data_IF_301228682354
#
_entry.id   IF_301228682354
#
_cell.length_a   1.000
_cell.length_b   1.000
_cell.length_c   1.000
_cell.angle_alpha   90.00
_cell.angle_beta   90.00
_cell.angle_gamma   90.00
#
_symmetry.space_group_name_H-M   'P 1'
#
loop_
_entity.id
_entity.type
_entity.pdbx_description
1 polymer ?
#
# COMPACT_ATOMS: atom_id res chain seq x y z
N UNK A 1 -20.38 -5.83 -25.01
CA UNK A 1 -22.31 -5.03 -24.91
C UNK A 1 -22.13 -3.98 -24.45
N UNK A 2 -23.36 -3.57 -25.86
CA UNK A 2 -23.71 -1.96 -25.23
C UNK A 2 -24.64 -1.61 -24.24
N UNK A 3 -25.77 -2.43 -23.70
CA UNK A 3 -26.27 -2.19 -22.49
C UNK A 3 -26.63 -3.17 -21.03
N UNK A 4 -26.72 -2.94 -20.17
CA UNK A 4 -27.18 -3.62 -18.88
C UNK A 4 -25.62 -4.63 -18.25
N UNK A 5 -25.33 -4.07 -17.78
CA UNK A 5 -23.86 -4.41 -17.01
C UNK A 5 -24.60 -5.35 -16.25
N UNK A 6 -23.93 -6.24 -15.94
CA UNK A 6 -24.65 -7.14 -14.80
C UNK A 6 -23.94 -6.90 -13.30
N UNK A 7 -23.93 -7.37 -12.62
CA UNK A 7 -23.83 -7.50 -11.09
C UNK A 7 -22.01 -8.05 -10.97
N UNK A 8 -21.61 -9.07 -11.44
CA UNK A 8 -20.79 -9.99 -11.38
C UNK A 8 -20.26 -9.63 -11.95
N UNK A 9 -20.11 -9.00 -13.33
CA UNK A 9 -19.39 -8.42 -14.45
C UNK A 9 -18.73 -6.59 -13.75
N UNK A 10 -19.74 -6.27 -13.81
CA UNK A 10 -19.02 -5.07 -12.84
C UNK A 10 -18.51 -4.89 -11.78
N UNK A 11 -18.31 -5.40 -10.71
CA UNK A 11 -17.40 -6.38 -9.49
C UNK A 11 -15.71 -6.79 -10.16
N UNK A 12 -15.96 -7.78 -11.32
CA UNK A 12 -14.78 -7.87 -11.29
C UNK A 12 -13.99 -6.44 -11.88
N UNK A 13 -14.87 -5.56 -12.74
CA UNK A 13 -14.27 -3.96 -13.12
C UNK A 13 -13.66 -3.64 -12.79
N UNK A 14 -14.54 -3.70 -11.39
CA UNK A 14 -14.09 -2.95 -9.62
C UNK A 14 -13.03 -3.27 -9.16
N UNK A 15 -13.15 -4.43 -9.11
CA UNK A 15 -11.67 -5.17 -8.41
C UNK A 15 -10.57 -4.78 -9.02
N UNK A 16 -10.29 -4.49 -10.72
CA UNK A 16 -9.41 -4.49 -11.01
C UNK A 16 -9.35 -2.92 -10.81
N UNK A 17 -10.25 -2.11 -11.09
CA UNK A 17 -9.70 -0.87 -11.27
C UNK A 17 -9.54 0.08 -10.14
N UNK A 18 -10.57 -0.62 -9.08
CA UNK A 18 -10.23 0.05 -7.76
C UNK A 18 -9.60 -0.38 -7.04
N UNK A 19 -9.26 -1.73 -6.69
CA UNK A 19 -8.46 -2.99 -5.49
C UNK A 19 -7.11 -2.55 -6.25
N UNK A 20 -7.06 -3.44 -7.58
CA UNK A 20 -6.05 -3.84 -7.86
C UNK A 20 -5.03 -2.33 -8.51
N UNK A 21 -5.27 -1.49 -9.38
CA UNK A 21 -4.78 -0.25 -9.60
C UNK A 21 -4.52 0.28 -7.91
N UNK A 22 -3.34 0.21 -7.87
CA UNK A 22 -2.63 0.31 -6.15
C UNK A 22 -2.78 1.70 -6.18
N UNK A 23 -2.01 2.56 -7.39
CA UNK A 23 -1.78 3.96 -7.83
C UNK A 23 -3.20 4.65 -7.36
N UNK A 24 -4.27 4.45 -7.56
CA UNK A 24 -5.63 5.20 -7.49
C UNK A 24 -6.14 4.58 -6.11
N UNK A 25 -5.76 3.45 -5.40
CA UNK A 25 -6.14 3.57 -4.15
C UNK A 25 -5.27 3.74 -3.10
N UNK A 26 -4.22 4.14 -3.56
CA UNK A 26 -3.15 5.27 -2.52
C UNK A 26 -3.97 6.14 -2.69
N UNK A 27 -4.59 7.07 -3.94
CA UNK A 27 -4.70 8.36 -3.94
C UNK A 27 -6.17 8.53 -3.28
N UNK A 28 -7.32 7.63 -2.83
CA UNK A 28 -8.26 7.77 -2.55
C UNK A 28 -8.05 7.17 -0.63
N UNK A 29 -6.73 6.62 -0.50
CA UNK A 29 -6.48 6.37 1.08
C UNK A 29 -5.68 7.91 1.69
N UNK A 30 -5.55 8.64 0.79
CA UNK A 30 -4.42 9.39 1.14
C UNK A 30 -5.75 11.37 1.28
N UNK A 31 -7.07 10.66 0.84
CA UNK A 31 -7.92 12.05 0.55
C UNK A 31 -7.51 12.87 -0.67
N UNK A 32 -6.52 12.65 -1.74
CA UNK A 32 -6.14 13.11 -3.18
C UNK A 32 -7.53 13.01 -3.98
N UNK A 33 -7.68 11.61 -3.79
CA UNK A 33 -9.66 12.08 -4.79
C UNK A 33 -10.60 11.21 -3.68
N UNK A 34 -11.81 12.03 -4.25
CA UNK A 34 -13.10 11.36 -3.54
C UNK A 34 -12.81 10.10 -3.62
N UNK A 35 -13.27 9.30 -1.86
CA UNK A 35 -13.55 8.36 -1.87
C UNK A 35 -14.85 7.33 -2.47
N UNK A 36 -16.08 8.37 -2.62
CA UNK A 36 -16.71 7.67 -3.42
C UNK A 36 -16.62 7.40 -4.93
N UNK A 37 -17.08 6.16 -5.48
CA UNK A 37 -16.70 5.34 -6.72
C UNK A 37 -18.45 5.58 -7.09
N UNK A 38 -18.61 6.12 -8.48
CA UNK A 38 -19.71 5.29 -8.96
C UNK A 38 -19.45 5.17 -10.80
N UNK A 39 -20.31 4.08 -10.92
CA UNK A 39 -20.41 3.56 -11.53
C UNK A 39 -21.63 3.59 -12.63
N UNK A 40 -21.48 3.64 -13.70
CA UNK A 40 -22.81 3.52 -14.60
C UNK A 40 -23.35 2.07 -15.20
N UNK A 41 -24.41 1.67 -15.09
CA UNK A 41 -24.71 0.21 -15.01
C UNK A 41 -25.46 0.08 -16.52
N UNK A 42 -25.61 1.04 -17.31
CA UNK A 42 -25.56 1.39 -18.81
C UNK A 42 -26.99 0.39 -18.83
N UNK A 43 -27.91 1.31 -18.38
CA UNK A 43 -29.24 0.76 -18.54
C UNK A 43 -29.66 1.12 -19.68
N UNK A 44 -30.66 0.28 -20.79
CA UNK A 44 -31.44 0.25 -22.19
C UNK A 44 -31.99 1.25 -22.31
N UNK A 45 -31.90 1.73 -23.68
CA UNK A 45 -33.04 3.37 -23.75
C UNK A 45 -34.43 2.48 -24.11
N UNK A 46 -35.67 2.93 -24.62
CA UNK A 46 -37.02 2.46 -25.07
C UNK A 46 -37.05 0.93 -25.84
N UNK A 47 -35.91 1.46 -27.23
CA UNK A 47 -35.89 0.95 -28.36
C UNK A 47 -35.10 -0.45 -27.70
N UNK A 48 -33.82 -0.59 -27.42
CA UNK A 48 -33.56 -1.68 -26.20
C UNK A 48 -34.29 -2.42 -25.70
N UNK A 49 -34.98 -2.52 -24.77
CA UNK A 49 -35.96 -2.55 -23.87
C UNK A 49 -36.93 -3.50 -24.43
N UNK A 50 -37.38 -2.66 -25.65
CA UNK A 50 -38.44 -3.62 -26.22
C UNK A 50 -37.74 -4.48 -27.22
N UNK A 51 -36.74 -4.34 -27.87
CA UNK A 51 -36.40 -5.01 -28.46
C UNK A 51 -35.51 -6.75 -28.00
N UNK A 52 -35.17 -6.50 -26.52
CA UNK A 52 -35.18 -7.74 -25.96
C UNK A 52 -35.64 -7.68 -23.89
N UNK A 53 -36.88 -7.99 -24.17
CA UNK A 53 -37.68 -7.58 -22.85
C UNK A 53 -37.07 -8.60 -21.67
N UNK A 54 -36.72 -10.12 -22.48
CA UNK A 54 -36.19 -11.38 -21.33
C UNK A 54 -35.09 -10.32 -20.69
N UNK A 55 -33.56 -9.90 -21.31
CA UNK A 55 -32.33 -9.81 -21.05
C UNK A 55 -32.87 -8.44 -20.29
N UNK A 56 -33.90 -7.31 -20.52
CA UNK A 56 -34.44 -6.29 -19.60
C UNK A 56 -34.53 -7.06 -18.18
N UNK A 57 -35.74 -7.72 -18.26
CA UNK A 57 -35.91 -7.89 -17.10
C UNK A 57 -34.89 -8.85 -16.29
N UNK A 58 -34.20 -9.67 -17.07
CA UNK A 58 -33.31 -10.18 -16.12
C UNK A 58 -32.41 -9.47 -15.72
N UNK A 59 -32.07 -8.04 -16.39
CA UNK A 59 -30.87 -7.21 -15.62
C UNK A 59 -31.38 -6.59 -14.06
N UNK A 60 -32.95 -6.04 -14.40
CA UNK A 60 -33.64 -5.88 -13.48
C UNK A 60 -33.67 -6.76 -12.28
N UNK A 61 -33.98 -7.97 -12.05
CA UNK A 61 -33.98 -8.91 -10.98
C UNK A 61 -32.49 -8.62 -10.52
N UNK A 62 -31.27 -8.96 -11.30
CA UNK A 62 -30.19 -9.26 -10.82
C UNK A 62 -29.49 -8.26 -9.70
N UNK A 63 -30.23 -6.74 -10.26
CA UNK A 63 -29.77 -5.83 -9.32
C UNK A 63 -31.00 -5.54 -7.97
N UNK A 64 -31.69 -6.13 -7.86
CA UNK A 64 -32.77 -6.06 -6.78
C UNK A 64 -31.80 -6.98 -6.21
N UNK A 65 -31.68 -8.19 -6.56
CA UNK A 65 -31.03 -9.36 -5.91
C UNK A 65 -29.28 -8.98 -5.38
N UNK A 66 -29.06 -8.31 -6.33
CA UNK A 66 -27.74 -7.53 -5.40
C UNK A 66 -27.91 -6.66 -4.51
N UNK A 67 -28.90 -5.91 -4.66
CA UNK A 67 -29.26 -4.64 -3.24
C UNK A 67 -29.98 -5.57 -2.06
N UNK A 68 -30.47 -6.87 -2.30
CA UNK A 68 -30.95 -7.36 -1.26
C UNK A 68 -30.02 -8.01 -0.64
N UNK A 69 -28.91 -8.15 -1.16
CA UNK A 69 -27.76 -8.85 -0.70
C UNK A 69 -27.01 -7.92 0.03
N UNK A 70 -26.10 -6.94 -0.70
CA UNK A 70 -25.33 -5.82 -0.56
C UNK A 70 -25.37 -4.47 0.01
N UNK A 71 -27.29 -3.72 0.10
CA UNK A 71 -27.31 -2.90 0.07
C UNK A 71 -27.01 -2.40 1.31
N UNK A 72 -25.95 -1.45 1.51
CA UNK A 72 -25.43 -0.93 3.01
C UNK A 72 -26.31 1.26 3.01
N UNK A 73 -25.42 1.76 4.04
CA UNK A 73 -25.40 3.50 3.91
C UNK A 73 -24.50 3.72 3.07
N UNK A 74 -23.73 2.66 3.03
CA UNK A 74 -22.13 3.20 1.77
C UNK A 74 -22.50 2.42 0.38
N UNK A 75 -23.11 1.44 0.09
CA UNK A 75 -23.35 0.87 -0.86
C UNK A 75 -24.95 0.55 -1.36
N UNK A 76 -25.53 1.54 -2.80
CA UNK A 76 -26.49 1.19 -3.05
C UNK A 76 -26.85 1.61 -4.35
N UNK A 77 -27.27 0.61 -5.47
CA UNK A 77 -27.88 1.26 -6.40
C UNK A 77 -29.21 2.49 -6.44
N UNK A 78 -28.74 3.56 -7.76
CA UNK A 78 -29.62 4.40 -7.92
C UNK A 78 -30.71 3.52 -8.71
N UNK A 79 -31.56 3.56 -8.75
CA UNK A 79 -32.77 3.69 -9.22
C UNK A 79 -33.40 5.03 -9.84
N UNK A 80 -33.88 5.21 -11.66
CA UNK A 80 -34.64 5.86 -11.95
C UNK A 80 -35.93 5.48 -12.94
N UNK A 81 -36.68 6.14 -12.30
CA UNK A 81 -38.31 6.03 -13.32
C UNK A 81 -37.85 6.62 -14.55
N UNK A 82 -38.11 5.42 -15.81
CA UNK A 82 -38.22 6.32 -16.73
C UNK A 82 -39.20 6.20 -17.71
N UNK A 83 -40.29 6.95 -18.23
CA UNK A 83 -41.28 7.08 -19.22
C UNK A 83 -40.87 6.22 -20.84
N UNK A 84 -40.84 5.53 -20.66
CA UNK A 84 -41.20 5.40 -22.12
C UNK A 84 -42.97 5.35 -23.06
N UNK A 85 -42.84 5.62 -24.31
CA UNK A 85 -44.12 6.42 -24.74
C UNK A 85 -44.81 4.81 -24.89
N UNK A 86 -44.66 3.42 -24.90
CA UNK A 86 -44.72 2.29 -25.12
C UNK A 86 -45.13 1.59 -23.87
N UNK A 87 -44.16 1.35 -22.99
CA UNK A 87 -43.89 0.81 -21.74
C UNK A 87 -44.49 1.81 -20.61
N UNK A 88 -45.28 1.76 -19.88
CA UNK A 88 -45.75 2.69 -18.76
C UNK A 88 -44.42 2.59 -17.89
N UNK A 89 -44.28 3.98 -16.94
CA UNK A 89 -43.18 4.14 -16.10
C UNK A 89 -42.11 2.90 -15.92
N UNK A 90 -41.21 2.97 -16.30
CA UNK A 90 -40.43 1.77 -15.97
C UNK A 90 -39.12 2.21 -14.88
N UNK A 91 -39.04 1.05 -13.81
CA UNK A 91 -38.46 1.65 -12.71
C UNK A 91 -36.90 1.07 -13.07
N UNK A 92 -35.76 1.63 -13.11
CA UNK A 92 -34.30 0.60 -13.55
C UNK A 92 -33.40 1.35 -12.74
N UNK A 93 -32.18 0.27 -13.00
CA UNK A 93 -30.97 0.37 -11.64
C UNK A 93 -29.98 1.16 -12.70
N UNK A 94 -29.43 2.27 -12.48
CA UNK A 94 -29.23 3.52 -13.42
C UNK A 94 -27.60 3.32 -12.55
N UNK A 95 -27.30 3.72 -11.99
CA UNK A 95 -25.56 3.63 -11.08
C UNK A 95 -25.26 2.05 -9.73
N UNK A 96 -24.52 2.64 -9.53
CA UNK A 96 -23.70 1.73 -8.34
C UNK A 96 -23.10 2.49 -7.72
N UNK A 97 -23.44 2.72 -6.64
CA UNK A 97 -22.44 3.88 -5.47
C UNK A 97 -21.48 3.30 -4.23
N UNK A 98 -21.00 3.20 -4.31
CA UNK A 98 -19.80 3.25 -3.14
C UNK A 98 -18.69 4.08 -2.71
N UNK A 99 -19.72 4.52 -1.43
CA UNK A 99 -19.03 6.09 -0.04
C UNK A 99 -18.08 6.17 0.19
N UNK A 100 -17.09 5.06 0.54
CA UNK A 100 -16.03 4.11 1.35
C UNK A 100 -15.05 3.35 1.14
N UNK A 101 -14.26 3.32 1.61
CA UNK A 101 -13.08 2.45 0.85
C UNK A 101 -13.54 1.37 2.00
N UNK A 102 -13.92 1.47 3.64
CA UNK A 102 -14.05 -0.06 3.66
C UNK A 102 -15.58 -0.78 3.17
N UNK A 103 -16.18 0.15 2.57
CA UNK A 103 -17.64 -0.30 1.21
C UNK A 103 -17.13 -1.08 0.80
N UNK A 104 -16.38 -0.64 0.03
CA UNK A 104 -15.00 -1.27 -1.05
C UNK A 104 -15.03 -2.32 -1.26
N UNK A 105 -13.54 -2.79 0.07
CA UNK A 105 -13.73 -4.04 0.73
C UNK A 105 -14.23 -4.79 0.85
N UNK A 106 -15.44 -4.35 1.60
CA UNK A 106 -16.65 -5.15 1.82
C UNK A 106 -17.27 -6.15 0.58
N UNK A 107 -17.47 -5.14 -0.06
CA UNK A 107 -18.27 -5.41 -1.87
C UNK A 107 -16.99 -6.46 -2.88
N UNK A 108 -15.68 -6.53 -2.10
CA UNK A 108 -15.10 -7.02 -3.02
C UNK A 108 -14.03 -8.50 -1.77
N UNK A 109 -14.68 -8.60 -0.39
CA UNK A 109 -14.20 -9.37 0.07
C UNK A 109 -13.10 -9.65 0.59
N UNK A 110 -12.11 -8.10 0.81
CA UNK A 110 -11.18 -7.61 1.33
C UNK A 110 -11.05 -7.06 2.70
N UNK A 111 -12.46 -7.35 3.31
CA UNK A 111 -12.11 -6.85 4.43
C UNK A 111 -10.99 -7.60 5.64
N UNK A 112 -10.52 -7.99 5.40
CA UNK A 112 -9.68 -8.72 6.27
C UNK A 112 -8.08 -8.04 5.98
N UNK A 113 -8.30 -7.80 5.02
CA UNK A 113 -6.73 -7.00 4.20
C UNK A 113 -6.45 -5.88 4.53
N UNK A 114 -7.62 -5.02 4.36
CA UNK A 114 -8.03 -3.76 5.19
C UNK A 114 -7.80 -3.68 6.46
N UNK A 115 -8.41 -4.27 7.00
CA UNK A 115 -7.85 -4.65 8.88
C UNK A 115 -6.76 -5.09 9.06
N UNK A 116 -6.18 -5.63 8.08
CA UNK A 116 -4.81 -6.04 8.73
C UNK A 116 -3.40 -4.78 8.20
N UNK A 117 -3.87 -4.19 7.00
CA UNK A 117 -3.65 -2.67 7.39
C UNK A 117 -3.57 -1.92 8.42
N UNK A 118 -4.74 -1.43 8.68
CA UNK A 118 -5.02 -0.66 9.37
C UNK A 118 -4.38 -0.76 11.01
N UNK A 119 -4.37 -2.82 11.07
CA UNK A 119 -3.56 -3.48 12.28
C UNK A 119 -2.02 -2.94 12.46
N UNK A 120 -1.42 -3.13 11.15
CA UNK A 120 -0.07 -2.81 11.13
C UNK A 120 0.35 -0.93 11.50
N UNK A 121 -0.65 -0.15 10.66
CA UNK A 121 -0.38 1.30 11.27
C UNK A 121 -0.49 1.48 11.92
N UNK A 122 -1.85 1.18 13.08
CA UNK A 122 -1.84 1.50 14.85
C UNK A 122 -0.68 0.75 15.24
N UNK A 123 -0.25 -0.63 15.20
CA UNK A 123 1.01 -1.40 15.57
C UNK A 123 2.29 0.06 15.54
N UNK A 124 2.15 0.21 14.47
CA UNK A 124 3.79 1.30 14.00
C UNK A 124 3.37 2.28 15.24
N UNK A 125 2.37 2.97 15.07
CA UNK A 125 1.70 4.00 15.92
C UNK A 125 1.29 4.15 17.25
N UNK A 126 2.02 2.79 17.96
CA UNK A 126 1.80 2.46 19.51
C UNK A 126 2.96 2.98 19.86
N UNK A 127 4.02 3.73 19.84
CA UNK A 127 4.49 4.64 19.96
C UNK A 127 4.49 6.37 20.26
N UNK A 128 4.59 6.59 21.87
CA UNK A 128 4.02 7.95 21.96
C UNK A 128 4.56 9.09 21.30
N UNK A 129 5.79 9.00 21.12
CA UNK A 129 6.68 9.83 20.48
C UNK A 129 6.46 9.74 18.76
N UNK A 130 5.79 9.28 18.57
CA UNK A 130 4.90 9.42 17.11
C UNK A 130 3.42 10.79 17.23
N UNK A 131 3.08 10.87 18.22
CA UNK A 131 1.45 11.13 18.40
C UNK A 131 1.70 12.93 17.21
N UNK A 132 2.50 13.92 17.71
CA UNK A 132 2.64 15.00 17.00
C UNK A 132 2.69 14.88 15.34
N UNK A 133 3.44 13.70 14.93
CA UNK A 133 3.39 13.47 13.24
C UNK A 133 2.44 12.40 13.23
N UNK A 134 1.29 11.91 13.30
CA UNK A 134 0.52 10.81 13.29
C UNK A 134 -0.21 11.00 12.04
N UNK A 135 -0.91 11.73 11.66
CA UNK A 135 -1.16 12.22 10.17
C UNK A 135 -0.61 12.43 9.12
N UNK A 136 0.78 12.74 9.47
CA UNK A 136 2.21 12.58 8.41
C UNK A 136 2.28 11.21 8.29
N UNK A 137 2.55 10.51 9.58
CA UNK A 137 2.91 9.29 9.50
C UNK A 137 2.14 8.38 8.94
N UNK A 138 0.54 8.81 9.17
CA UNK A 138 -0.50 7.24 8.32
C UNK A 138 -0.09 7.70 6.71
N UNK A 139 -0.38 8.56 6.79
CA UNK A 139 0.03 9.46 4.95
C UNK A 139 1.06 8.59 4.41
N UNK A 140 2.32 8.79 4.60
CA UNK A 140 3.11 8.32 4.68
C UNK A 140 2.99 6.34 4.57
N UNK A 141 2.39 5.65 5.29
CA UNK A 141 2.46 4.54 5.57
C UNK A 141 1.54 4.35 4.42
N UNK A 142 0.02 4.91 4.34
CA UNK A 142 -0.60 4.28 3.18
C UNK A 142 -0.03 4.77 1.51
N UNK A 143 0.62 6.12 1.39
CA UNK A 143 1.41 6.52 -0.03
C UNK A 143 2.05 4.71 -0.36
N UNK A 144 2.50 3.63 0.81
CA UNK A 144 3.11 3.03 0.68
C UNK A 144 2.83 1.46 1.06
N UNK A 145 1.23 1.47 1.13
CA UNK A 145 0.81 0.52 1.52
C UNK A 145 0.87 -1.11 0.99
N UNK A 146 1.76 -1.25 -0.49
CA UNK A 146 2.44 -2.37 -0.91
C UNK A 146 3.64 -2.93 0.23
N UNK A 147 3.88 -1.92 0.27
CA UNK A 147 5.28 -2.23 0.88
C UNK A 147 5.04 -2.54 2.42
N UNK A 148 3.87 -2.00 3.14
CA UNK A 148 3.81 -2.31 4.46
C UNK A 148 2.79 -3.52 3.99
N UNK A 149 2.11 -4.11 3.32
CA UNK A 149 1.72 -5.08 3.32
C UNK A 149 2.15 -6.27 3.17
N UNK A 150 3.37 -6.35 2.52
CA UNK A 150 5.03 -7.60 2.71
C UNK A 150 5.62 -7.55 3.63
N UNK A 151 5.27 -6.24 4.87
CA UNK A 151 5.92 -6.67 6.39
C UNK A 151 4.91 -7.14 6.73
N UNK A 152 6.16 -8.43 7.87
CA UNK A 152 5.30 -8.84 8.92
C UNK A 152 4.77 -7.88 10.03
N UNK A 153 3.93 -8.08 10.74
CA UNK A 153 4.15 -7.02 12.52
C UNK A 153 4.67 -7.39 13.28
N UNK A 154 5.31 -8.35 13.27
CA UNK A 154 7.17 -7.75 14.02
C UNK A 154 8.02 -7.01 13.20
N UNK A 155 8.03 -6.95 12.11
CA UNK A 155 8.62 -5.75 10.84
C UNK A 155 8.10 -4.62 11.07
N UNK A 156 6.94 -4.24 11.34
CA UNK A 156 6.40 -3.10 11.90
C UNK A 156 6.58 -2.70 13.23
N UNK A 157 7.04 -3.23 14.34
CA UNK A 157 7.32 -3.19 15.51
C UNK A 157 8.60 -2.82 15.92
N UNK A 158 9.90 -3.26 14.81
CA UNK A 158 10.89 -3.28 14.35
C UNK A 158 10.89 -1.89 13.98
N UNK A 159 10.17 -1.31 13.13
CA UNK A 159 10.14 0.13 12.44
C UNK A 159 10.28 1.11 13.56
N UNK A 160 8.96 0.58 14.29
CA UNK A 160 8.91 1.34 15.62
C UNK A 160 9.55 1.93 16.45
N UNK A 161 10.65 0.88 16.45
CA UNK A 161 11.78 0.96 17.24
C UNK A 161 13.13 1.95 16.76
N UNK A 162 13.19 1.68 15.49
CA UNK A 162 14.56 1.91 14.75
C UNK A 162 14.51 3.30 14.41
N UNK A 163 13.35 3.98 13.87
CA UNK A 163 13.26 5.31 13.86
C UNK A 163 13.83 6.23 14.62
N UNK A 164 13.26 5.93 15.93
CA UNK A 164 13.75 7.62 16.88
C UNK A 164 14.65 7.39 17.21
N UNK A 165 15.49 6.38 16.77
CA UNK A 165 16.95 5.69 17.32
C UNK A 165 18.19 6.53 16.04
N UNK A 166 17.21 6.94 15.05
CA UNK A 166 18.07 6.97 13.83
C UNK A 166 17.88 8.98 13.99
N UNK A 167 19.48 9.47 13.61
CA UNK A 167 19.84 10.32 13.60
C UNK A 167 20.65 10.92 12.70
N UNK A 168 20.78 11.98 12.45
CA UNK A 168 22.08 12.56 11.47
C UNK A 168 23.46 12.20 11.66
N UNK A 169 24.17 11.29 11.03
CA UNK A 169 25.03 11.72 11.23
C UNK A 169 26.03 10.37 12.79
N UNK A 170 24.38 9.39 12.89
CA UNK A 170 24.56 8.12 13.96
C UNK A 170 25.91 7.37 13.52
N UNK A 171 26.28 6.99 12.39
CA UNK A 171 26.99 6.25 11.94
C UNK A 171 28.56 6.73 11.97
N UNK A 172 28.86 7.93 11.67
CA UNK A 172 30.41 8.26 12.12
C UNK A 172 31.49 7.54 11.37
N UNK A 173 31.28 7.09 9.96
CA UNK A 173 32.38 6.23 9.40
C UNK A 173 31.88 5.13 9.39
N UNK A 174 31.13 4.27 10.38
CA UNK A 174 30.45 2.94 10.37
C UNK A 174 29.89 2.23 9.26
N UNK A 175 30.28 1.41 8.54
CA UNK A 175 29.28 0.54 7.53
C UNK A 175 27.50 0.68 8.98
N UNK A 176 26.91 0.39 7.40
CA UNK A 176 25.43 0.46 7.97
C UNK A 176 24.77 -0.68 9.35
N UNK A 177 25.96 -2.35 8.97
CA UNK A 177 25.71 -2.91 9.55
C UNK A 177 26.36 -2.46 11.24
N UNK A 178 27.46 -1.77 11.33
CA UNK A 178 27.92 -1.48 12.58
C UNK A 178 27.23 -0.15 13.24
N UNK A 179 25.90 -0.18 13.28
CA UNK A 179 25.08 1.03 13.66
C UNK A 179 25.05 0.49 15.37
N UNK A 180 25.19 1.68 16.25
CA UNK A 180 24.81 1.54 17.44
C UNK A 180 22.95 0.93 18.01
N UNK A 181 22.28 0.46 16.89
CA UNK A 181 21.07 0.42 17.61
C UNK A 181 20.92 -1.25 18.54
N UNK A 182 19.68 -0.10 19.30
CA UNK A 182 19.25 -1.65 20.41
C UNK A 182 18.30 -2.32 19.86
N UNK A 183 18.43 -3.27 20.22
CA UNK A 183 17.21 -4.47 19.70
C UNK A 183 16.50 -4.62 18.44
N UNK A 184 17.35 -3.98 17.31
CA UNK A 184 17.34 -4.29 15.85
C UNK A 184 18.52 -4.53 15.44
N UNK A 185 18.82 -5.80 14.57
CA UNK A 185 19.46 -6.25 13.56
C UNK A 185 20.19 -4.90 12.77
N UNK A 186 21.06 -4.61 12.23
CA UNK A 186 21.48 -3.66 11.46
C UNK A 186 20.62 -3.92 9.66
N UNK A 187 20.85 -5.36 9.53
CA UNK A 187 20.09 -6.45 7.95
C UNK A 187 18.80 -5.95 7.98
N UNK A 188 18.00 -5.41 8.88
CA UNK A 188 16.64 -4.68 9.00
C UNK A 188 16.68 -3.19 8.58
N UNK A 189 17.73 -2.36 8.81
CA UNK A 189 17.48 -1.20 8.10
C UNK A 189 18.32 -0.90 6.49
N UNK A 190 19.06 -2.12 6.51
CA UNK A 190 19.57 -2.42 5.24
C UNK A 190 18.53 -2.76 4.31
N UNK A 191 17.48 -3.78 4.45
CA UNK A 191 15.91 -4.42 3.96
C UNK A 191 14.81 -3.63 3.26
N UNK A 192 14.97 -2.40 4.63
CA UNK A 192 14.02 -1.76 4.82
C UNK A 192 14.05 -0.36 4.71
N UNK A 193 15.62 -0.04 3.97
CA UNK A 193 15.77 1.94 3.90
C UNK A 193 14.70 3.16 3.36
N UNK A 194 14.25 2.16 2.25
CA UNK A 194 13.21 2.82 1.27
C UNK A 194 12.16 3.41 2.29
N UNK A 195 11.39 2.32 3.16
CA UNK A 195 10.42 3.62 4.45
C UNK A 195 10.98 4.26 5.42
N UNK A 196 12.04 3.37 6.17
CA UNK A 196 12.95 4.04 7.19
C UNK A 196 13.35 5.54 6.47
N UNK A 197 13.72 6.16 5.11
CA UNK A 197 13.56 7.14 4.48
C UNK A 197 12.42 8.15 4.53
N UNK A 198 11.44 7.22 3.71
CA UNK A 198 10.07 7.57 4.20
C UNK A 198 9.53 8.65 5.30
N UNK A 199 9.14 7.63 6.21
CA UNK A 199 9.52 7.98 7.59
C UNK A 199 10.47 9.35 8.18
N UNK A 200 11.46 9.12 7.95
CA UNK A 200 12.52 9.85 8.48
C UNK A 200 12.36 11.23 8.10
N UNK A 201 11.62 11.34 6.90
CA UNK A 201 11.66 12.71 6.31
C UNK A 201 10.24 13.73 7.23
N UNK A 202 9.54 12.63 7.37
CA UNK A 202 8.33 13.33 8.84
C UNK A 202 9.24 14.14 9.62
N UNK A 203 10.15 13.29 10.37
CA UNK A 203 10.63 13.92 11.69
C UNK A 203 11.95 14.95 11.27
N UNK A 204 12.41 14.58 10.15
CA UNK A 204 13.21 15.44 9.78
C UNK A 204 13.14 16.17 8.42
N UNK A 205 12.20 17.26 8.35
CA UNK A 205 12.14 18.65 6.92
C UNK A 205 13.14 18.81 6.55
N UNK A 206 13.43 18.29 5.42
CA UNK A 206 14.57 18.57 4.68
C UNK A 206 15.91 17.42 4.62
N UNK A 207 16.26 16.85 5.52
CA UNK A 207 16.31 15.52 5.71
C UNK A 207 17.15 15.15 3.86
N UNK A 208 17.79 14.44 3.34
CA UNK A 208 17.81 13.77 1.69
C UNK A 208 18.10 14.84 1.20
N UNK A 209 18.11 16.30 1.14
CA UNK A 209 17.63 17.12 0.20
C UNK A 209 18.68 18.06 -0.80
N UNK A 210 20.07 16.66 -1.03
CA UNK A 210 21.06 17.67 -1.46
C UNK A 210 21.97 16.52 -2.56
N UNK A 211 22.00 15.11 -1.77
CA UNK A 211 22.88 13.98 -2.40
C UNK A 211 22.75 12.96 -1.67
N UNK A 212 22.51 12.67 -0.87
CA UNK A 212 22.17 11.82 0.68
C UNK A 212 21.29 10.57 0.42
N UNK A 213 21.34 9.49 0.17
CA UNK A 213 20.66 8.47 0.82
C UNK A 213 20.70 8.49 2.37
N UNK A 214 19.63 7.66 2.79
CA UNK A 214 19.66 6.76 4.17
C UNK A 214 21.40 6.50 4.72
N UNK A 215 22.02 6.21 4.40
CA UNK A 215 23.64 5.86 4.66
C UNK A 215 24.33 7.52 4.48
N UNK A 216 23.87 8.78 3.60
CA UNK A 216 24.65 9.47 3.83
C UNK A 216 24.21 10.30 4.87
N UNK A 217 23.17 10.50 5.24
CA UNK A 217 22.44 11.08 6.30
C UNK A 217 22.77 10.92 7.50
N UNK A 218 23.24 9.56 7.79
CA UNK A 218 23.39 8.95 8.92
C UNK A 218 24.73 8.80 9.31
N UNK A 219 25.64 9.70 7.80
CA UNK A 219 27.21 9.17 7.81
C UNK A 219 27.78 7.89 7.84
N UNK A 220 27.17 7.24 7.19
CA UNK A 220 28.16 5.50 7.09
C UNK A 220 28.58 5.82 5.40
N UNK A 221 29.99 5.07 6.06
CA UNK A 221 30.47 4.39 4.33
C UNK A 221 29.40 2.70 3.73
N UNK A 222 29.66 3.18 2.39
CA UNK A 222 29.01 2.28 1.76
C UNK A 222 29.87 0.76 1.96
N UNK A 223 29.35 -0.20 2.00
CA UNK A 223 29.95 -1.60 1.85
C UNK A 223 30.80 -1.53 0.71
N UNK A 224 31.80 -2.00 1.16
CA UNK A 224 32.46 -2.23 -0.57
C UNK A 224 32.44 -3.38 -1.25
N UNK A 225 31.90 -3.50 -2.47
CA UNK A 225 31.54 -4.08 -3.07
C UNK A 225 32.75 -5.68 -3.67
N UNK A 226 34.26 -5.16 -3.21
CA UNK A 226 34.66 -6.04 -3.87
C UNK A 226 35.82 -6.11 -1.96
N UNK A 227 35.01 -6.71 -1.62
CA UNK A 227 36.47 -7.54 -0.56
C UNK A 227 36.96 -8.79 -1.25
N UNK A 228 38.51 -8.56 -0.99
CA UNK A 228 39.32 -9.70 -1.55
C UNK A 228 39.68 -10.31 -0.14
N UNK A 229 39.29 -11.36 0.50
CA UNK A 229 39.53 -12.55 1.21
C UNK A 229 40.46 -13.47 1.47
N UNK A 230 41.64 -13.15 1.90
CA UNK A 230 42.77 -13.76 1.59
C UNK A 230 42.70 -14.76 3.09
N UNK A 231 42.78 -16.07 3.04
CA UNK A 231 42.92 -17.12 3.89
C UNK A 231 43.85 -17.98 3.43
N UNK A 232 45.29 -17.49 4.09
CA UNK A 232 46.89 -17.94 3.87
C UNK A 232 46.40 -19.65 4.51
N UNK A 233 46.72 -20.83 3.42
CA UNK A 233 46.59 -22.37 3.97
C UNK A 233 48.01 -23.14 4.82
N UNK A 234 48.75 -22.14 4.68
CA UNK A 234 50.20 -22.12 5.02
C UNK A 234 51.02 -21.70 6.22
N UNK A 235 51.67 -22.23 7.34
CA UNK A 235 51.69 -21.33 8.67
C UNK A 235 52.88 -20.10 8.42
N UNK A 236 53.40 -20.86 7.25
CA UNK A 236 54.85 -20.00 6.95
C UNK A 236 54.18 -18.13 6.17
N UNK A 237 53.32 -18.63 5.35
CA UNK A 237 52.49 -17.23 4.51
C UNK A 237 51.08 -16.95 6.05
N UNK A 238 50.94 -16.90 6.83
CA UNK A 238 50.31 -16.76 7.90
C UNK A 238 51.33 -15.74 8.81
N UNK A 239 52.31 -16.30 9.42
CA UNK A 239 53.72 -15.49 9.62
C UNK A 239 53.72 -14.56 9.03
N UNK A 240 54.32 -14.54 8.02
CA UNK A 240 54.62 -13.30 7.15
C UNK A 240 53.24 -12.30 6.83
N UNK A 241 51.72 -12.72 7.25
CA UNK A 241 51.06 -11.56 7.22
C UNK A 241 50.60 -11.12 8.45
N UNK A 242 51.55 -10.92 9.80
CA UNK A 242 51.73 -10.89 10.81
C UNK A 242 50.81 -11.74 11.60
N UNK A 243 50.97 -12.98 11.34
CA UNK A 243 50.03 -14.18 12.32
C UNK A 243 48.37 -14.23 12.12
N UNK A 244 48.14 -13.51 10.89
CA UNK A 244 46.63 -13.07 10.61
C UNK A 244 45.91 -14.35 10.00
N UNK A 245 45.34 -15.33 10.61
CA UNK A 245 44.38 -16.19 9.56
C UNK A 245 43.61 -15.89 9.19
N UNK A 246 43.10 -14.64 8.17
CA UNK A 246 42.23 -14.18 7.79
C UNK A 246 42.50 -12.60 7.23
N UNK A 247 43.43 -12.02 6.40
CA UNK A 247 43.37 -10.95 6.06
C UNK A 247 42.31 -10.36 4.78
N UNK A 248 41.24 -9.24 5.27
CA UNK A 248 40.49 -8.51 4.01
C UNK A 248 41.47 -7.50 3.61
N UNK A 249 41.23 -7.05 2.08
CA UNK A 249 41.76 -6.32 1.45
C UNK A 249 40.69 -5.53 1.01
N UNK A 250 40.65 -4.32 0.55
CA UNK A 250 39.60 -3.39 -0.24
C UNK A 250 40.42 -3.40 -1.95
N UNK A 251 39.78 -4.36 -2.48
CA UNK A 251 40.34 -3.93 -4.33
C UNK A 251 39.90 -2.95 -4.39
N UNK A 252 41.15 -1.58 -4.96
CA UNK A 252 40.95 -0.65 -5.80
C UNK A 252 40.63 -0.91 -6.83
#
# INVERSE_FOLDING_TARGET
>A
MSWGLLPQALMQMIEVKEWHNMSRLKKRFTGEVKAEISYSLKPPNAVQALADLARYQHFVVEWQAFEAKFATHDIHVLWETKSFQHLKNQHMPVRLIIKTIPALASLLGKEQLLQDWQHKIVTFMSNSLYEPYRDAIKNIMLQNIDRIDALSLEDIRLLSLVIPQLKKGLGNGLYLRGLPLADVGTKFVEQHSFIIEALLRVFHPGAFSMQGSLLGWLGCVPHPKDWLVVKPLCEDTQAAMGGLPLMRLTSH
#
